data_IF_414305666082
#
_entry.id   IF_414305666082
#
_cell.length_a   1.000
_cell.length_b   1.000
_cell.length_c   1.000
_cell.angle_alpha   90.00
_cell.angle_beta   90.00
_cell.angle_gamma   90.00
#
_symmetry.space_group_name_H-M   'P 1'
#
loop_
_entity.id
_entity.type
_entity.pdbx_description
1 polymer ?
#
# COMPACT_ATOMS: atom_id res chain seq x y z
N UNK A 1 32.24 -36.42 -45.56
CA UNK A 1 31.78 -34.95 -46.02
C UNK A 1 30.43 -34.72 -45.96
N UNK A 2 30.43 -34.08 -44.75
CA UNK A 2 29.86 -32.45 -44.99
C UNK A 2 28.57 -32.19 -45.37
N UNK A 3 27.65 -32.07 -44.20
CA UNK A 3 26.55 -30.78 -43.54
C UNK A 3 25.36 -30.11 -44.59
N UNK A 4 24.63 -30.53 -44.35
CA UNK A 4 24.06 -28.88 -44.24
C UNK A 4 22.49 -29.58 -44.27
N UNK A 5 21.91 -29.06 -43.08
CA UNK A 5 21.07 -28.11 -41.71
C UNK A 5 20.17 -27.57 -42.84
N UNK A 6 18.99 -27.26 -42.07
CA UNK A 6 18.16 -26.72 -41.49
C UNK A 6 17.70 -25.76 -42.43
N UNK A 7 16.40 -25.95 -42.21
CA UNK A 7 14.90 -25.16 -42.40
C UNK A 7 13.40 -25.90 -42.49
N UNK A 8 12.45 -25.95 -41.70
CA UNK A 8 11.31 -26.38 -41.00
C UNK A 8 11.24 -26.43 -39.80
N UNK A 9 12.10 -25.87 -38.38
CA UNK A 9 11.53 -26.31 -37.32
C UNK A 9 10.93 -24.32 -36.93
N UNK A 10 9.96 -24.63 -37.99
CA UNK A 10 8.79 -22.78 -37.23
C UNK A 10 7.49 -23.30 -37.80
N UNK A 11 6.71 -24.25 -37.01
CA UNK A 11 5.25 -24.15 -36.78
C UNK A 11 5.22 -25.34 -35.79
N UNK A 12 5.57 -25.01 -34.26
CA UNK A 12 4.95 -25.62 -33.30
C UNK A 12 5.43 -24.46 -31.81
N UNK A 13 5.37 -23.37 -31.50
CA UNK A 13 5.76 -22.49 -30.76
C UNK A 13 4.65 -21.71 -30.35
N UNK A 14 3.34 -22.11 -30.95
CA UNK A 14 2.24 -21.24 -30.49
C UNK A 14 1.19 -21.99 -29.69
N UNK A 15 1.75 -22.53 -28.57
CA UNK A 15 0.58 -23.53 -27.81
C UNK A 15 1.11 -23.98 -26.08
N UNK A 16 2.15 -23.11 -25.92
CA UNK A 16 2.10 -23.41 -24.12
C UNK A 16 2.43 -22.67 -23.08
N UNK A 17 1.71 -21.76 -23.63
CA UNK A 17 1.62 -21.04 -22.40
C UNK A 17 -0.15 -20.26 -21.75
N UNK A 18 -1.18 -21.20 -22.38
CA UNK A 18 -2.47 -21.20 -21.94
C UNK A 18 -3.33 -22.33 -20.98
N UNK A 19 -2.21 -23.61 -20.56
CA UNK A 19 -2.87 -24.46 -20.25
C UNK A 19 -2.24 -24.79 -18.74
N UNK A 20 -2.49 -23.57 -17.67
CA UNK A 20 -2.77 -23.88 -16.64
C UNK A 20 -4.48 -23.75 -16.19
N UNK A 21 -5.43 -24.35 -15.78
CA UNK A 21 -6.51 -24.62 -15.28
C UNK A 21 -6.56 -22.95 -14.81
N UNK A 22 -7.38 -21.83 -15.56
CA UNK A 22 -7.65 -20.88 -14.74
C UNK A 22 -8.79 -21.25 -14.16
N UNK A 23 -8.49 -21.34 -12.50
CA UNK A 23 -9.66 -21.42 -11.76
C UNK A 23 -10.20 -20.19 -11.96
N UNK A 24 -11.02 -20.09 -12.62
CA UNK A 24 -11.76 -18.38 -13.05
C UNK A 24 -12.30 -18.22 -11.65
N UNK A 25 -12.04 -18.18 -10.18
CA UNK A 25 -12.47 -17.27 -9.25
C UNK A 25 -13.54 -16.55 -9.54
N UNK A 26 -14.50 -16.90 -9.49
CA UNK A 26 -16.01 -16.33 -9.81
C UNK A 26 -15.79 -15.52 -8.00
N UNK A 27 -15.23 -14.02 -8.19
CA UNK A 27 -15.52 -13.72 -7.26
C UNK A 27 -17.16 -13.43 -6.85
N UNK A 28 -17.58 -13.23 -5.89
CA UNK A 28 -19.16 -12.75 -5.43
C UNK A 28 -19.44 -11.32 -5.96
N UNK A 29 -20.24 -10.92 -6.35
CA UNK A 29 -20.63 -9.78 -7.26
C UNK A 29 -20.98 -8.13 -6.02
N UNK A 30 -19.91 -8.60 -5.03
CA UNK A 30 -19.37 -7.42 -3.99
C UNK A 30 -18.48 -6.59 -4.16
N UNK A 31 -17.86 -5.45 -3.86
CA UNK A 31 -17.04 -4.58 -4.05
C UNK A 31 -16.50 -3.87 -2.59
N UNK A 32 -15.98 -3.63 -2.22
CA UNK A 32 -15.67 -3.08 -1.07
C UNK A 32 -14.68 -1.66 -1.40
N UNK A 33 -15.61 -0.91 -0.97
CA UNK A 33 -14.46 0.74 -1.01
C UNK A 33 -13.93 0.64 0.28
N UNK A 34 -12.61 1.48 0.09
CA UNK A 34 -11.79 1.46 1.13
C UNK A 34 -10.98 2.65 1.18
N UNK A 35 -11.21 3.28 2.23
CA UNK A 35 -10.78 4.67 2.21
C UNK A 35 -9.20 4.85 2.80
N UNK A 36 -8.44 5.71 2.43
CA UNK A 36 -7.08 5.58 2.35
C UNK A 36 -6.34 5.26 3.78
N UNK A 37 -7.00 6.14 4.55
CA UNK A 37 -6.09 5.53 5.64
C UNK A 37 -7.06 4.57 6.48
N UNK A 38 -7.98 3.67 6.09
CA UNK A 38 -8.43 2.73 6.81
C UNK A 38 -8.03 1.68 7.09
N UNK A 39 -7.89 0.81 8.19
CA UNK A 39 -7.38 -0.16 8.06
C UNK A 39 -8.34 -1.36 7.31
N UNK A 40 -9.86 -1.24 7.36
CA UNK A 40 -10.33 -2.49 6.53
C UNK A 40 -10.54 -3.60 7.42
N UNK A 41 -10.79 -4.31 6.77
CA UNK A 41 -11.09 -5.96 7.21
C UNK A 41 -9.99 -6.89 7.23
N UNK A 42 -9.82 -7.50 8.51
CA UNK A 42 -8.59 -8.33 8.94
C UNK A 42 -7.36 -7.94 8.39
N UNK A 43 -6.99 -7.29 9.03
CA UNK A 43 -5.70 -6.97 8.97
C UNK A 43 -4.38 -7.72 9.19
N UNK A 44 -3.16 -7.73 8.30
CA UNK A 44 -1.91 -8.40 8.57
C UNK A 44 -1.39 -8.16 9.55
N UNK A 45 -1.31 -7.32 9.61
CA UNK A 45 -0.29 -5.97 10.37
C UNK A 45 -1.10 -4.90 11.09
N UNK A 46 -0.32 -4.26 11.78
CA UNK A 46 -0.83 -2.86 12.21
C UNK A 46 -0.01 -2.23 10.75
N UNK A 47 -0.94 -0.57 10.79
CA UNK A 47 -0.37 0.45 10.03
C UNK A 47 1.32 0.46 9.60
N UNK A 48 1.54 0.18 8.58
CA UNK A 48 2.60 0.81 8.07
C UNK A 48 2.98 2.02 7.08
N UNK A 49 1.79 2.07 7.05
CA UNK A 49 1.43 3.69 6.40
C UNK A 49 2.23 5.00 6.84
N UNK A 50 2.86 5.88 6.11
CA UNK A 50 3.86 7.05 6.27
C UNK A 50 2.65 7.81 6.28
N UNK A 51 2.02 8.62 7.42
CA UNK A 51 1.25 10.01 7.24
C UNK A 51 2.49 11.07 5.98
N UNK A 52 1.24 11.66 5.37
CA UNK A 52 2.01 13.39 4.69
C UNK A 52 1.41 13.91 5.81
N UNK A 53 2.20 14.74 5.49
CA UNK A 53 1.87 16.71 6.26
C UNK A 53 0.32 16.57 5.40
N UNK A 54 -0.71 17.47 6.03
CA UNK A 54 -2.58 17.89 5.68
C UNK A 54 -2.24 17.73 4.27
N UNK A 55 -3.27 16.84 3.70
CA UNK A 55 -3.69 16.64 1.88
C UNK A 55 -4.50 17.63 1.58
N UNK A 56 -4.45 17.72 0.22
CA UNK A 56 -5.15 18.91 -0.86
C UNK A 56 -5.88 17.70 -0.89
N UNK A 57 -7.16 18.14 -1.11
CA UNK A 57 -8.37 17.34 -1.86
C UNK A 57 -8.99 16.63 -2.91
N UNK A 58 -8.02 16.96 -4.08
CA UNK A 58 -8.43 17.33 -5.15
C UNK A 58 -8.01 15.89 -6.55
N UNK A 59 -8.71 14.82 -6.43
CA UNK A 59 -8.26 14.03 -7.84
C UNK A 59 -7.92 14.54 -8.82
N UNK A 60 -6.59 14.57 -9.46
CA UNK A 60 -5.61 14.79 -10.38
C UNK A 60 -6.02 13.89 -11.77
N UNK A 61 -6.14 14.21 -12.46
CA UNK A 61 -6.59 13.55 -13.60
C UNK A 61 -5.21 12.54 -14.04
N UNK A 62 -5.25 11.57 -14.22
CA UNK A 62 -4.33 10.61 -14.40
C UNK A 62 -4.56 10.42 -16.32
N UNK A 63 -3.50 10.52 -16.50
CA UNK A 63 -3.04 10.80 -18.49
C UNK A 63 -4.57 9.70 -19.08
N UNK A 64 -4.88 9.97 -20.09
CA UNK A 64 -5.77 9.57 -20.97
C UNK A 64 -5.82 8.05 -20.54
N UNK A 65 -7.25 7.24 -20.33
CA UNK A 65 -7.38 6.09 -20.47
C UNK A 65 -8.28 6.41 -21.48
N UNK A 66 -8.04 4.83 -22.82
CA UNK A 66 -9.24 4.62 -23.65
C UNK A 66 -10.30 4.27 -22.80
N UNK A 67 -11.72 4.44 -22.67
CA UNK A 67 -12.51 3.64 -22.27
C UNK A 67 -14.27 4.38 -22.74
N UNK A 68 -14.48 3.00 -22.93
CA UNK A 68 -16.00 3.08 -23.45
C UNK A 68 -16.76 3.00 -21.83
N UNK A 69 -17.55 3.63 -22.16
CA UNK A 69 -18.38 3.75 -20.79
C UNK A 69 -19.59 2.06 -20.12
N UNK A 70 -18.88 2.09 -19.19
CA UNK A 70 -18.94 0.63 -18.27
C UNK A 70 -17.64 -0.05 -18.49
N UNK A 71 -16.79 0.30 -18.96
CA UNK A 71 -15.26 -0.33 -18.42
C UNK A 71 -14.48 0.32 -17.72
N UNK A 72 -13.73 -0.18 -16.83
CA UNK A 72 -12.97 -0.16 -16.05
C UNK A 72 -11.82 0.39 -16.41
N UNK A 73 -11.32 1.72 -16.14
CA UNK A 73 -9.89 2.38 -17.00
C UNK A 73 -9.16 1.74 -16.40
N UNK A 74 -8.22 0.73 -17.83
CA UNK A 74 -6.82 0.18 -17.56
C UNK A 74 -6.00 1.12 -17.91
N UNK A 75 -4.64 1.16 -16.65
CA UNK A 75 -3.65 1.85 -16.77
C UNK A 75 -2.66 1.08 -16.55
N UNK A 76 -1.29 1.15 -17.23
CA UNK A 76 -0.36 0.11 -17.14
C UNK A 76 0.62 0.61 -15.67
N UNK A 77 1.36 0.38 -15.42
CA UNK A 77 1.90 0.19 -14.14
C UNK A 77 3.22 1.14 -14.46
N UNK A 78 3.88 1.31 -15.39
CA UNK A 78 4.70 2.06 -15.88
C UNK A 78 4.12 3.26 -15.99
N UNK A 79 3.13 4.00 -16.14
CA UNK A 79 2.51 5.13 -16.90
C UNK A 79 3.35 6.00 -15.69
N UNK A 80 3.70 6.63 -16.36
CA UNK A 80 4.94 7.95 -15.72
C UNK A 80 3.20 8.99 -14.74
N UNK A 81 3.35 9.52 -13.81
CA UNK A 81 2.34 9.77 -12.62
C UNK A 81 1.37 8.93 -12.12
N UNK A 82 1.31 7.93 -12.70
CA UNK A 82 0.16 6.71 -11.96
C UNK A 82 0.59 6.88 -10.65
N UNK A 83 1.26 7.08 -9.91
CA UNK A 83 1.42 7.08 -8.78
C UNK A 83 1.96 8.37 -8.14
N UNK A 84 2.06 8.68 -6.07
CA UNK A 84 2.06 9.87 -6.22
C UNK A 84 3.19 9.54 -4.84
N UNK A 85 3.57 10.58 -4.00
CA UNK A 85 4.33 10.58 -2.61
C UNK A 85 5.02 11.74 -2.38
N UNK A 86 5.59 11.84 -1.37
CA UNK A 86 6.70 12.82 -0.79
C UNK A 86 8.06 12.58 -0.99
N UNK A 87 8.90 13.30 -2.12
CA UNK A 87 10.46 13.30 -2.40
C UNK A 87 10.61 12.95 -1.37
N UNK A 88 11.81 12.55 -1.27
CA UNK A 88 12.84 11.89 -0.35
C UNK A 88 12.14 11.17 0.91
N UNK A 89 10.97 10.86 1.09
CA UNK A 89 10.32 9.89 1.87
C UNK A 89 9.21 8.83 1.68
N UNK A 90 9.65 7.43 1.95
CA UNK A 90 8.81 6.22 1.98
C UNK A 90 7.53 6.84 2.32
N UNK A 91 6.20 6.41 1.64
CA UNK A 91 4.73 6.42 2.16
C UNK A 91 4.63 4.95 3.03
N UNK A 92 5.28 4.04 3.14
CA UNK A 92 5.26 2.70 3.62
C UNK A 92 6.80 2.57 4.30
N UNK A 93 6.51 2.17 5.76
CA UNK A 93 7.63 1.95 6.28
C UNK A 93 7.89 0.25 6.36
N UNK A 94 8.78 0.04 5.21
CA UNK A 94 9.10 -1.28 4.65
C UNK A 94 9.61 -2.16 5.78
N UNK A 95 10.65 -1.70 6.83
CA UNK A 95 11.17 -2.57 7.66
C UNK A 95 10.22 -3.17 9.10
N UNK A 96 9.62 -2.04 9.13
CA UNK A 96 8.05 -2.35 9.87
C UNK A 96 7.22 -3.40 9.67
N UNK A 97 6.97 -3.53 8.23
CA UNK A 97 6.32 -4.36 7.37
C UNK A 97 6.97 -6.13 7.75
N UNK A 98 8.00 -5.78 7.83
CA UNK A 98 8.72 -7.07 7.67
C UNK A 98 9.34 -7.50 9.44
N UNK A 99 9.05 -6.26 9.98
CA UNK A 99 9.30 -6.78 11.54
C UNK A 99 8.24 -7.91 11.76
N UNK A 100 7.04 -6.53 11.57
CA UNK A 100 5.38 -7.57 12.09
C UNK A 100 5.45 -8.93 11.26
N UNK A 101 6.01 -9.04 10.12
CA UNK A 101 5.50 -10.33 9.70
C UNK A 101 6.46 -10.89 10.62
N UNK A 102 7.90 -11.38 10.46
CA UNK A 102 8.60 -11.92 10.80
C UNK A 102 8.24 -12.62 12.15
N UNK A 103 7.89 -11.57 13.04
CA UNK A 103 7.23 -11.58 14.75
C UNK A 103 5.76 -12.31 14.33
N UNK A 104 4.82 -12.87 13.53
CA UNK A 104 3.91 -13.42 13.38
C UNK A 104 4.06 -14.84 12.28
N UNK A 105 4.73 -15.95 12.75
CA UNK A 105 5.23 -16.71 11.42
C UNK A 105 3.87 -18.03 10.80
N UNK A 106 2.80 -17.67 11.19
CA UNK A 106 1.69 -18.06 10.80
C UNK A 106 0.91 -16.71 9.97
N UNK A 107 1.08 -15.41 10.47
CA UNK A 107 0.48 -14.57 9.16
C UNK A 107 1.66 -14.51 8.15
N UNK A 108 3.01 -14.79 8.57
CA UNK A 108 3.87 -14.49 7.55
C UNK A 108 3.50 -15.67 6.22
N UNK A 109 3.53 -16.84 6.41
CA UNK A 109 3.15 -18.37 5.91
C UNK A 109 1.67 -17.80 5.18
N UNK A 110 0.81 -16.99 5.25
CA UNK A 110 -0.24 -17.15 5.04
C UNK A 110 0.16 -15.69 4.00
N UNK A 111 0.82 -14.82 4.44
CA UNK A 111 1.07 -13.76 3.79
C UNK A 111 1.80 -14.01 2.26
N UNK A 112 2.62 -14.95 2.27
CA UNK A 112 3.99 -16.04 1.42
C UNK A 112 2.82 -16.61 0.57
N UNK A 113 2.14 -17.16 0.89
CA UNK A 113 1.06 -18.10 0.13
C UNK A 113 0.36 -17.41 -0.81
N UNK A 114 -0.69 -16.45 -0.80
CA UNK A 114 -0.71 -15.54 -1.34
C UNK A 114 0.14 -14.93 -2.09
N UNK A 115 0.67 -14.96 -2.08
CA UNK A 115 1.84 -13.95 -3.38
C UNK A 115 2.59 -14.97 -4.10
N UNK A 116 2.61 -15.96 -3.83
CA UNK A 116 3.43 -17.29 -4.50
C UNK A 116 5.19 -17.25 -4.34
N UNK A 117 5.50 -16.96 -2.92
CA UNK A 117 6.71 -16.97 -2.40
C UNK A 117 6.96 -17.69 -0.87
N UNK A 118 8.26 -18.26 -0.78
CA UNK A 118 8.62 -18.96 0.07
C UNK A 118 7.99 -17.91 1.02
N UNK A 119 8.29 -18.10 2.75
CA UNK A 119 8.17 -17.09 4.13
C UNK A 119 9.36 -17.01 4.08
N UNK A 120 10.35 -17.50 4.03
CA UNK A 120 11.89 -17.11 4.16
C UNK A 120 12.24 -16.01 3.51
N UNK A 121 11.38 -15.62 2.31
CA UNK A 121 11.70 -14.89 0.85
C UNK A 121 10.92 -13.40 1.39
N UNK A 122 9.66 -13.60 2.34
CA UNK A 122 8.63 -12.18 2.78
C UNK A 122 9.61 -10.97 2.45
N UNK A 123 11.02 -10.99 3.42
CA UNK A 123 12.25 -9.96 4.09
C UNK A 123 12.57 -9.43 2.59
N UNK A 124 13.34 -9.94 1.23
CA UNK A 124 13.71 -9.52 -0.10
C UNK A 124 12.56 -9.48 -0.46
N UNK A 125 11.30 -9.66 -0.68
CA UNK A 125 10.02 -9.39 -1.67
C UNK A 125 10.09 -8.11 -1.39
N UNK A 126 9.59 -7.82 0.02
CA UNK A 126 9.03 -6.44 0.83
C UNK A 126 9.90 -5.17 0.31
N UNK A 127 11.38 -5.30 0.59
CA UNK A 127 12.41 -4.91 0.25
C UNK A 127 12.47 -4.36 -1.02
N UNK A 128 12.19 -5.18 -2.07
CA UNK A 128 12.55 -4.96 -3.59
C UNK A 128 10.77 -4.28 -4.25
N UNK A 129 10.41 -3.89 -3.55
CA UNK A 129 8.85 -3.33 -3.58
C UNK A 129 9.01 -1.66 -3.18
N UNK A 130 8.44 -1.53 -3.93
CA UNK A 130 8.68 0.37 -4.26
C UNK A 130 6.93 1.05 -2.99
N UNK A 131 7.60 1.86 -2.66
CA UNK A 131 6.49 2.53 -1.69
C UNK A 131 5.86 3.50 -2.12
N UNK A 132 4.89 3.71 -2.48
CA UNK A 132 3.92 5.03 -3.38
C UNK A 132 2.79 4.96 -2.77
N UNK A 133 1.88 6.22 -3.51
CA UNK A 133 1.04 6.60 -2.79
C UNK A 133 -0.18 6.33 -4.24
N UNK A 134 -1.28 5.97 -4.54
CA UNK A 134 -2.44 5.95 -5.17
C UNK A 134 -2.94 6.94 -5.48
N UNK A 135 -2.95 7.76 -6.84
CA UNK A 135 -3.32 9.09 -7.48
C UNK A 135 -4.64 8.84 -8.15
N UNK A 136 -5.62 7.17 -7.78
CA UNK A 136 -6.47 7.35 -8.25
C UNK A 136 -7.50 6.32 -8.02
N UNK A 137 -8.40 5.97 -7.67
CA UNK A 137 -9.31 5.08 -7.01
C UNK A 137 -9.25 4.24 -7.44
N UNK A 138 -8.11 2.58 -7.49
CA UNK A 138 -7.82 1.83 -7.72
C UNK A 138 -8.21 0.39 -7.33
N UNK A 139 -8.70 -0.90 -8.19
CA UNK A 139 -9.46 -2.20 -8.30
C UNK A 139 -8.47 -2.74 -8.02
N UNK A 140 -8.31 -3.65 -6.64
CA UNK A 140 -7.93 -5.02 -6.42
C UNK A 140 -8.21 -5.98 -5.94
N UNK A 141 -7.70 -7.28 -5.79
CA UNK A 141 -8.17 -8.17 -4.75
C UNK A 141 -7.00 -8.17 -3.51
N UNK A 142 -7.62 -7.65 -2.72
CA UNK A 142 -7.44 -7.43 -1.06
C UNK A 142 -7.58 -8.98 -0.74
N UNK A 143 -6.83 -8.96 0.19
CA UNK A 143 -6.34 -10.65 1.09
C UNK A 143 -6.46 -10.12 2.85
N UNK A 144 -7.54 -10.85 3.54
CA UNK A 144 -6.90 -10.53 5.02
C UNK A 144 -6.76 -11.70 5.50
N UNK A 145 -6.59 -11.41 6.83
CA UNK A 145 -6.13 -12.62 7.64
C UNK A 145 -6.74 -12.76 8.73
N UNK A 146 -7.71 -14.10 8.55
CA UNK A 146 -8.51 -15.01 9.62
C UNK A 146 -8.57 -16.00 9.70
N UNK A 147 -8.43 -16.72 10.93
CA UNK A 147 -8.52 -18.08 11.07
C UNK A 147 -7.32 -18.80 10.94
N UNK A 148 -6.16 -18.43 10.85
CA UNK A 148 -5.08 -19.04 10.10
C UNK A 148 -5.14 -19.08 9.03
N UNK A 149 -6.03 -18.35 7.86
CA UNK A 149 -6.02 -18.20 6.57
C UNK A 149 -6.76 -16.98 6.10
N UNK A 150 -5.73 -16.85 4.81
CA UNK A 150 -6.13 -15.79 3.85
C UNK A 150 -7.80 -15.64 3.25
N UNK A 151 -8.46 -14.43 4.20
CA UNK A 151 -9.71 -14.06 2.81
C UNK A 151 -9.32 -13.80 2.23
N UNK A 152 -10.33 -13.23 0.70
CA UNK A 152 -10.06 -12.88 -0.50
C UNK A 152 -11.20 -12.04 -0.38
N UNK A 153 -11.28 -10.89 -1.33
CA UNK A 153 -12.32 -10.00 -1.34
C UNK A 153 -11.86 -8.75 -2.72
N UNK A 154 -13.02 -8.68 -3.26
CA UNK A 154 -12.65 -7.70 -4.40
C UNK A 154 -12.77 -5.71 -3.60
N UNK A 155 -11.79 -5.39 -3.94
CA UNK A 155 -11.80 -3.66 -2.48
C UNK A 155 -11.41 -2.59 -4.32
N UNK A 156 -12.03 -1.33 -4.18
CA UNK A 156 -11.51 -0.35 -4.48
C UNK A 156 -10.72 0.38 -3.37
N UNK A 157 -9.32 0.65 -3.71
CA UNK A 157 -8.26 1.59 -2.84
C UNK A 157 -8.80 3.07 -3.19
N UNK A 158 -9.04 3.95 -2.76
CA UNK A 158 -8.97 5.19 -2.61
C UNK A 158 -7.73 5.40 -2.89
N UNK A 159 -7.80 7.01 -3.81
CA UNK A 159 -6.93 7.52 -3.76
C UNK A 159 -6.59 8.40 -2.32
N UNK A 160 -4.90 8.28 -2.59
CA UNK A 160 -3.64 8.45 -1.32
C UNK A 160 -3.75 7.29 -0.46
N UNK A 161 -4.14 6.12 -0.91
CA UNK A 161 -3.89 4.95 -0.08
C UNK A 161 -2.36 4.54 -0.80
N UNK A 162 -1.81 4.22 0.51
CA UNK A 162 -0.01 3.93 0.54
C UNK A 162 -0.24 2.53 0.39
N UNK A 163 0.87 2.39 -0.96
CA UNK A 163 0.81 1.13 -1.07
C UNK A 163 2.25 0.86 -1.58
N UNK A 164 2.61 -0.79 -1.71
CA UNK A 164 3.92 -1.37 -1.69
C UNK A 164 3.75 -1.63 -3.62
N UNK A 165 4.61 -1.09 -4.85
CA UNK A 165 4.63 -1.83 -6.17
C UNK A 165 5.39 -2.52 -6.62
N UNK A 166 5.16 -3.79 -6.66
CA UNK A 166 6.33 -4.61 -8.15
C UNK A 166 6.91 -3.87 -9.03
N UNK A 167 8.01 -4.17 -9.51
CA UNK A 167 9.61 -3.73 -10.57
C UNK A 167 8.35 -3.61 -12.06
N UNK A 168 6.94 -4.13 -11.79
CA UNK A 168 6.00 -3.92 -13.22
C UNK A 168 5.13 -3.07 -12.71
N UNK A 169 4.72 -2.02 -11.75
CA UNK A 169 4.12 -1.01 -11.11
C UNK A 169 3.16 -1.78 -10.86
N UNK A 170 2.51 -2.81 -10.06
CA UNK A 170 1.30 -3.73 -10.18
C UNK A 170 1.61 -3.54 -8.46
N UNK A 171 0.16 -2.98 -7.70
CA UNK A 171 0.08 -2.77 -6.30
C UNK A 171 0.14 -4.05 -5.46
N UNK A 172 0.93 -4.78 -4.57
CA UNK A 172 1.13 -5.88 -4.19
C UNK A 172 1.19 -6.05 -2.44
N UNK A 173 0.85 -4.58 -1.63
CA UNK A 173 0.37 -4.67 -0.46
C UNK A 173 0.28 -3.48 0.15
N UNK A 174 -0.81 -3.50 0.81
CA UNK A 174 -1.58 -2.05 1.48
C UNK A 174 -1.00 -1.74 2.48
N UNK A 175 -0.49 -0.86 2.86
CA UNK A 175 0.43 -0.32 3.96
C UNK A 175 -0.72 0.06 5.08
N UNK A 176 -1.62 0.27 4.84
CA UNK A 176 -2.60 0.48 6.68
C UNK A 176 -2.78 -0.56 7.00
N UNK A 177 -3.12 -2.23 6.01
CA UNK A 177 -3.36 -2.79 7.09
C UNK A 177 -1.76 -3.93 6.59
N UNK A 178 -1.24 -4.15 6.25
CA UNK A 178 -0.04 -5.11 5.76
C UNK A 178 -0.91 -5.84 4.91
N UNK A 179 -1.73 -5.84 4.29
CA UNK A 179 -2.36 -7.04 3.05
C UNK A 179 -1.90 -7.16 2.21
N UNK A 180 -1.36 -8.38 1.56
CA UNK A 180 -0.96 -9.27 0.62
C UNK A 180 -2.42 -8.95 -0.87
N UNK A 181 -2.00 -8.00 -1.55
CA UNK A 181 -3.02 -7.84 -2.95
C UNK A 181 -2.28 -8.17 -4.49
N UNK A 182 -3.52 -8.88 -4.70
CA UNK A 182 -3.28 -9.54 -6.53
C UNK A 182 -4.44 -8.40 -7.03
N UNK A 183 -4.05 -8.35 -8.56
CA UNK A 183 -4.74 -8.29 -9.71
C UNK A 183 -6.42 -8.35 -9.39
N UNK A 184 -6.97 -7.20 -9.65
CA UNK A 184 -8.46 -7.35 -9.55
C UNK A 184 -9.05 -8.34 -10.65
N UNK A 185 -10.50 -9.41 -9.80
CA UNK A 185 -10.98 -10.31 -11.06
C UNK A 185 -11.88 -10.14 -12.05
N UNK A 186 -12.27 -10.05 -12.71
CA UNK A 186 -13.28 -9.11 -13.79
C UNK A 186 -14.53 -9.48 -13.31
N UNK A 187 -15.66 -8.70 -13.24
CA UNK A 187 -17.05 -9.54 -12.32
C UNK A 187 -17.63 -9.21 -13.95
N UNK A 188 -18.65 -10.11 -13.81
CA UNK A 188 -19.67 -10.33 -15.05
C UNK A 188 -20.81 -8.98 -15.03
N UNK A 189 -21.38 -8.83 -14.13
CA UNK A 189 -22.14 -7.79 -13.73
C UNK A 189 -22.11 -6.63 -12.96
N UNK A 190 -22.86 -5.36 -12.60
CA UNK A 190 -22.44 -4.09 -12.13
C UNK A 190 -21.94 -4.76 -10.55
N UNK A 191 -20.61 -4.59 -10.09
CA UNK A 191 -20.69 -4.94 -8.22
C UNK A 191 -21.67 -4.24 -7.71
N UNK A 192 -22.34 -5.09 -6.29
CA UNK A 192 -22.49 -4.22 -5.47
C UNK A 192 -21.43 -3.62 -4.48
N UNK A 193 -21.29 -2.54 -4.34
CA UNK A 193 -20.55 -1.72 -3.41
C UNK A 193 -20.73 -1.85 -2.17
N UNK A 194 -20.10 -1.95 -0.86
CA UNK A 194 -20.42 -2.26 -0.23
C UNK A 194 -19.02 -1.35 0.89
N UNK A 195 -19.49 -1.03 2.13
CA UNK A 195 -18.41 0.51 2.44
C UNK A 195 -19.25 1.71 2.57
N UNK A 196 -18.58 3.02 2.97
CA UNK A 196 -18.75 4.27 3.08
C UNK A 196 -18.02 4.74 1.42
N UNK A 197 -18.54 5.45 0.72
CA UNK A 197 -18.19 6.21 -0.39
C UNK A 197 -17.52 7.66 -0.14
N UNK A 198 -16.39 8.14 -0.46
CA UNK A 198 -16.02 8.96 0.19
C UNK A 198 -16.28 10.61 -0.65
N UNK A 199 -16.33 11.66 -0.76
CA UNK A 199 -16.76 12.85 -1.38
C UNK A 199 -15.57 12.49 -2.62
N UNK A 200 -16.55 12.31 -3.65
CA UNK A 200 -15.19 12.37 -5.37
C UNK A 200 -15.08 10.72 -5.46
N UNK A 201 -15.54 9.95 -5.27
CA UNK A 201 -15.13 8.63 -5.46
C UNK A 201 -16.74 8.90 -6.46
N UNK A 202 -16.22 8.01 -7.98
CA UNK A 202 -16.93 8.32 -8.96
C UNK A 202 -16.28 6.68 -9.96
N UNK A 203 -17.42 5.56 -9.88
CA UNK A 203 -17.15 4.06 -10.83
C UNK A 203 -16.71 4.65 -11.67
N UNK A 204 -16.86 4.92 -12.72
CA UNK A 204 -16.12 4.93 -14.02
C UNK A 204 -14.43 5.75 -13.87
N UNK A 205 -14.16 6.19 -12.66
CA UNK A 205 -13.07 6.89 -12.83
C UNK A 205 -11.88 5.80 -12.21
N UNK A 206 -12.44 4.44 -11.62
CA UNK A 206 -11.71 3.49 -11.02
C UNK A 206 -10.74 3.37 -11.78
N UNK A 207 -9.45 2.74 -11.76
CA UNK A 207 -8.71 2.04 -12.62
C UNK A 207 -8.35 1.00 -12.24
N UNK A 208 -7.84 0.36 -13.04
CA UNK A 208 -7.14 -1.07 -13.16
C UNK A 208 -5.69 -0.99 -13.57
N UNK A 209 -4.65 -1.60 -12.85
CA UNK A 209 -3.09 -1.25 -13.11
C UNK A 209 -2.60 -2.45 -13.70
N UNK A 210 -2.48 -2.51 -14.62
CA UNK A 210 -1.83 -4.14 -15.36
C UNK A 210 -0.13 -3.79 -15.54
N UNK A 211 0.04 -5.12 -15.38
CA UNK A 211 1.61 -4.87 -15.08
C UNK A 211 2.25 -4.02 -16.44
N UNK A 212 3.49 -3.25 -15.98
CA UNK A 212 4.23 -3.12 -17.35
C UNK A 212 4.67 -4.34 -18.34
N UNK A 213 5.21 -4.31 -19.83
CA UNK A 213 5.49 -5.06 -20.65
C UNK A 213 7.16 -5.38 -20.24
N UNK A 214 7.92 -4.45 -19.47
CA UNK A 214 9.11 -4.64 -19.34
C UNK A 214 9.44 -4.01 -17.83
N UNK A 215 10.31 -3.95 -17.00
CA UNK A 215 10.85 -3.66 -15.54
C UNK A 215 10.69 -2.21 -15.86
N UNK A 216 10.35 -1.78 -14.53
CA UNK A 216 9.86 -0.26 -14.82
C UNK A 216 11.48 -0.12 -13.62
N UNK A 217 11.98 0.87 -14.86
CA UNK A 217 13.82 0.93 -14.16
C UNK A 217 13.52 2.72 -12.84
N UNK A 218 12.47 3.42 -13.29
CA UNK A 218 12.06 4.30 -12.57
C UNK A 218 10.81 4.47 -12.30
N UNK A 219 10.26 4.52 -11.89
CA UNK A 219 8.68 5.39 -11.34
C UNK A 219 9.24 7.01 -11.26
N UNK A 220 8.17 7.78 -12.16
CA UNK A 220 8.22 9.11 -12.03
C UNK A 220 6.83 9.61 -11.22
N UNK A 221 7.17 10.04 -9.60
CA UNK A 221 6.08 10.13 -9.11
C UNK A 221 6.02 11.87 -9.11
N UNK A 222 4.54 12.00 -8.90
CA UNK A 222 3.89 13.31 -8.34
C UNK A 222 3.61 13.43 -6.44
N UNK A 223 4.36 14.75 -6.24
CA UNK A 223 4.94 14.73 -5.27
C UNK A 223 3.66 15.91 -4.88
N UNK A 224 2.48 15.63 -4.25
CA UNK A 224 1.09 16.52 -4.18
C UNK A 224 1.45 18.09 -3.13
N UNK A 225 2.23 17.77 -2.31
CA UNK A 225 2.36 18.71 -1.28
C UNK A 225 3.29 19.94 -1.96
N UNK A 226 4.29 19.38 -2.96
CA UNK A 226 5.40 20.54 -3.36
C UNK A 226 4.52 21.00 -4.84
N UNK A 227 4.09 19.96 -5.33
CA UNK A 227 3.55 20.10 -6.87
C UNK A 227 4.70 19.89 -7.58
N UNK A 228 5.69 19.14 -7.32
CA UNK A 228 6.73 18.91 -7.80
C UNK A 228 6.80 17.49 -8.71
N UNK A 229 7.93 16.96 -9.48
CA UNK A 229 8.23 15.42 -10.10
C UNK A 229 9.06 14.87 -9.48
N UNK A 230 9.66 13.61 -9.53
CA UNK A 230 10.47 13.25 -9.26
C UNK A 230 10.67 11.33 -9.46
N UNK A 231 11.73 11.09 -9.61
CA UNK A 231 11.83 9.78 -10.49
C UNK A 231 12.72 9.35 -8.77
N UNK A 232 11.38 8.02 -8.78
CA UNK A 232 12.15 7.31 -8.06
C UNK A 232 12.75 5.81 -8.46
N UNK A 233 13.62 5.01 -7.69
CA UNK A 233 13.92 3.87 -8.33
C UNK A 233 13.45 2.22 -7.81
N UNK A 234 12.94 1.46 -7.97
CA UNK A 234 12.27 0.30 -7.48
C UNK A 234 12.73 0.05 -6.10
N UNK A 235 12.09 -0.30 -5.29
CA UNK A 235 12.88 -0.72 -4.01
C UNK A 235 13.30 0.73 -3.02
N UNK A 236 13.30 1.79 -3.46
CA UNK A 236 14.18 2.76 -2.79
C UNK A 236 13.09 3.19 -2.22
N UNK A 237 13.07 3.46 -0.66
CA UNK A 237 12.37 4.41 0.35
C UNK A 237 12.57 6.11 0.21
N UNK A 238 12.71 6.59 -0.96
CA UNK A 238 13.68 7.84 -1.27
C UNK A 238 14.43 8.54 -0.95
N UNK A 239 15.56 7.62 -0.45
CA UNK A 239 16.98 7.95 -0.16
C UNK A 239 17.53 8.56 -1.16
N UNK A 240 17.19 7.50 -2.56
CA UNK A 240 18.37 8.12 -4.27
C UNK A 240 17.00 8.89 -4.79
N UNK A 241 16.35 9.47 -4.64
CA UNK A 241 14.90 10.70 -5.20
C UNK A 241 15.34 11.64 -5.83
N UNK A 242 15.61 11.75 -7.32
CA UNK A 242 15.99 12.98 -8.03
C UNK A 242 15.02 13.53 -8.15
N UNK A 243 14.68 14.87 -8.21
CA UNK A 243 13.83 15.90 -8.97
C UNK A 243 13.81 15.44 -10.51
N UNK A 244 12.54 15.63 -11.43
CA UNK A 244 12.90 15.32 -12.65
C UNK A 244 11.48 16.47 -13.24
N UNK A 245 11.55 16.77 -14.44
CA UNK A 245 10.69 17.48 -14.87
C UNK A 245 9.07 16.73 -15.21
N UNK A 246 8.12 17.51 -15.07
CA UNK A 246 6.85 16.49 -15.70
C UNK A 246 7.14 16.20 -16.55
N UNK A 247 5.90 14.67 -17.00
CA UNK A 247 6.06 13.84 -17.90
C UNK A 247 5.37 15.06 -19.25
N UNK A 248 5.59 14.59 -20.71
CA UNK A 248 4.82 15.26 -21.10
C UNK A 248 3.37 15.28 -21.34
N UNK A 249 2.76 16.00 -21.61
CA UNK A 249 1.58 15.96 -21.61
C UNK A 249 0.58 16.52 -20.17
N UNK A 250 1.46 16.49 -19.32
CA UNK A 250 0.77 16.79 -17.84
C UNK A 250 0.73 18.61 -17.55
N UNK A 251 -0.05 19.22 -18.61
CA UNK A 251 -0.35 20.64 -18.12
C UNK A 251 -0.28 21.23 -16.76
N UNK A 252 0.43 22.10 -16.04
CA UNK A 252 0.03 21.98 -14.48
C UNK A 252 -0.83 23.46 -15.46
N UNK A 253 -2.23 23.18 -14.72
CA UNK A 253 -2.82 24.37 -15.02
C UNK A 253 -2.47 25.12 -14.02
N UNK A 254 -2.37 26.95 -14.26
CA UNK A 254 -1.31 27.39 -13.21
C UNK A 254 -2.92 28.02 -12.22
N UNK A 255 -2.88 27.66 -10.95
CA UNK A 255 -3.40 27.93 -10.07
C UNK A 255 -4.55 29.36 -10.47
N UNK A 256 -5.58 29.16 -10.33
CA UNK A 256 -6.35 30.53 -11.12
C UNK A 256 -5.93 32.03 -9.75
N UNK A 257 -5.16 32.56 -10.61
CA UNK A 257 -5.00 33.65 -9.95
C UNK A 257 -5.75 34.68 -9.14
N UNK A 258 -5.35 35.42 -7.80
CA UNK A 258 -6.07 36.03 -7.67
C UNK A 258 -6.06 37.57 -8.26
N UNK A 259 -7.31 37.77 -8.43
CA UNK A 259 -7.43 39.03 -9.18
C UNK A 259 -7.28 40.37 -8.88
N UNK A 260 -6.00 41.14 -9.46
CA UNK A 260 -6.29 42.37 -9.34
C UNK A 260 -4.89 43.09 -8.67
N UNK A 261 -3.65 43.09 -9.49
CA UNK A 261 -2.99 44.29 -9.41
C UNK A 261 -2.52 44.78 -11.00
N UNK A 262 -3.04 45.52 -10.93
CA UNK A 262 -2.69 46.78 -12.63
C UNK A 262 -1.82 46.91 -13.07
N UNK A 263 -0.56 46.52 -13.63
CA UNK A 263 0.33 47.47 -14.33
C UNK A 263 0.01 48.80 -14.33
N UNK A 264 1.31 49.54 -13.33
CA UNK A 264 1.43 50.94 -13.50
C UNK A 264 1.75 51.11 -15.37
N UNK A 265 0.85 52.49 -15.77
CA UNK A 265 1.40 53.04 -17.07
C UNK A 265 1.22 54.42 -16.28
N UNK A 266 2.03 55.44 -17.10
CA UNK A 266 1.70 56.82 -15.90
C UNK A 266 0.84 57.66 -17.36
N UNK A 267 0.17 58.22 -16.59
CA UNK A 267 -0.41 59.77 -17.22
C UNK A 267 -1.06 61.26 -16.22
N UNK A 268 0.00 62.03 -17.28
CA UNK A 268 0.01 63.58 -16.29
C UNK A 268 -1.66 63.81 -15.85
N UNK A 269 -1.35 64.96 -14.70
CA UNK A 269 -2.45 66.05 -14.40
C UNK A 269 -3.10 66.02 -13.80
N UNK A 270 -3.92 67.08 -12.86
CA UNK A 270 -3.42 67.86 -11.47
C UNK A 270 -4.07 67.95 -10.34
N UNK A 271 -4.11 68.49 -9.47
CA UNK A 271 -4.32 68.30 -8.16
C UNK A 271 -5.53 69.33 -7.82
N UNK A 272 -6.58 68.60 -6.99
CA UNK A 272 -7.59 69.09 -6.09
C UNK A 272 -8.03 68.93 -4.84
N UNK A 273 -8.10 69.71 -3.73
CA UNK A 273 -8.11 70.22 -2.53
C UNK A 273 -8.90 69.26 -1.78
N UNK A 274 -8.67 68.31 -0.97
CA UNK A 274 -9.48 68.67 0.22
C UNK A 274 -10.79 67.87 1.03
N UNK A 275 -11.04 67.22 2.22
CA UNK A 275 -9.73 67.10 3.43
C UNK A 275 -10.36 65.98 4.05
N UNK A 276 -10.12 65.30 4.88
CA UNK A 276 -10.25 64.31 6.24
C UNK A 276 -11.75 64.50 6.80
N UNK A 277 -12.01 63.25 7.10
CA UNK A 277 -12.69 63.00 8.32
C UNK A 277 -12.14 62.56 9.21
N UNK A 278 -11.14 62.25 10.52
CA UNK A 278 -11.80 61.36 11.38
C UNK A 278 -12.50 60.81 12.14
N UNK A 279 -12.22 59.54 12.59
CA UNK A 279 -13.18 59.03 13.60
C UNK A 279 -13.02 57.40 13.63
N UNK A 280 -13.29 56.65 14.63
CA UNK A 280 -12.89 56.12 15.83
C UNK A 280 -12.12 55.05 16.13
N UNK A 281 -11.42 54.78 16.80
CA UNK A 281 -10.84 53.32 17.12
C UNK A 281 -11.33 52.44 17.53
N UNK A 282 -11.60 51.01 17.27
CA UNK A 282 -12.48 49.93 17.52
C UNK A 282 -11.39 49.36 18.73
N UNK A 283 -12.25 48.69 19.78
CA UNK A 283 -11.53 47.94 20.92
C UNK A 283 -11.40 46.56 20.45
N UNK A 284 -10.34 46.75 20.96
CA UNK A 284 -9.32 45.20 21.60
C UNK A 284 -10.16 44.32 22.05
N UNK A 285 -10.38 43.11 21.81
CA UNK A 285 -11.82 41.95 22.83
C UNK A 285 -10.59 41.65 23.86
N UNK A 286 -11.12 41.51 24.83
CA UNK A 286 -10.93 40.88 26.30
C UNK A 286 -10.41 39.35 26.28
N UNK A 287 -9.55 39.09 26.72
CA UNK A 287 -8.99 37.08 26.56
C UNK A 287 -9.63 37.10 27.58
N UNK A 288 -9.97 35.37 26.82
CA UNK A 288 -10.64 34.49 27.64
C UNK A 288 -10.64 34.03 28.71
N UNK A 289 -11.03 33.53 30.06
CA UNK A 289 -10.33 33.25 30.96
C UNK A 289 -9.95 31.70 30.87
N UNK A 290 -8.92 31.31 31.53
CA UNK A 290 -8.22 30.30 31.82
C UNK A 290 -9.21 29.58 32.74
N UNK A 291 -9.32 28.26 31.99
CA UNK A 291 -10.09 27.45 33.25
C UNK A 291 -8.94 26.31 33.60
N UNK A 292 -8.67 26.45 34.72
CA UNK A 292 -7.40 25.80 35.21
C UNK A 292 -8.58 24.56 35.88
N UNK A 293 -7.79 23.06 35.42
CA UNK A 293 -7.74 21.80 35.99
C UNK A 293 -7.73 21.51 37.52
N UNK A 294 -9.39 21.40 38.57
CA UNK A 294 -8.69 20.89 39.63
C UNK A 294 -8.12 19.69 39.65
N UNK A 295 -7.16 19.43 40.78
CA UNK A 295 -6.13 18.38 41.10
C UNK A 295 -7.08 17.69 41.78
N UNK A 296 -6.77 16.19 41.81
CA UNK A 296 -7.71 15.25 42.89
C UNK A 296 -6.69 14.19 42.88
N UNK A 297 -6.11 13.87 43.57
CA UNK A 297 -5.20 12.53 44.20
C UNK A 297 -5.85 10.94 44.10
N UNK A 298 -4.98 10.40 44.17
CA UNK A 298 -5.19 8.90 43.79
C UNK A 298 -5.77 8.08 45.07
N UNK A 299 -6.35 6.93 45.42
CA UNK A 299 -5.17 5.80 45.51
C UNK A 299 -5.31 4.38 44.64
N UNK A 300 -4.50 3.41 45.21
CA UNK A 300 -4.22 2.44 43.67
C UNK A 300 -5.11 1.31 43.57
N UNK A 301 -5.05 0.87 42.33
CA UNK A 301 -5.63 -0.36 42.25
C UNK A 301 -4.51 -1.30 42.62
N UNK A 302 -4.87 -2.60 43.25
CA UNK A 302 -4.24 -3.64 43.15
C UNK A 302 -3.80 -4.53 42.03
N UNK A 303 -3.01 -5.08 42.17
CA UNK A 303 -2.50 -6.00 40.94
C UNK A 303 -3.30 -7.16 40.57
N UNK A 304 -3.51 -8.09 39.59
CA UNK A 304 -4.04 -9.52 39.79
C UNK A 304 -3.77 -9.93 40.54
N UNK A 305 -4.16 -10.98 40.94
CA UNK A 305 -3.55 -12.46 41.36
C UNK A 305 -3.06 -13.00 40.30
N UNK A 306 -1.90 -13.38 40.56
CA UNK A 306 -1.02 -14.89 39.51
C UNK A 306 -1.74 -16.14 39.10
N UNK A 307 -2.30 -16.32 38.37
CA UNK A 307 -2.70 -17.44 38.08
C UNK A 307 -1.97 -18.90 38.62
N UNK A 308 -2.03 -19.68 39.31
CA UNK A 308 -1.37 -20.67 39.84
C UNK A 308 -1.42 -21.95 38.60
N UNK A 309 -0.17 -22.22 38.37
CA UNK A 309 0.14 -23.60 37.96
C UNK A 309 -0.61 -24.49 38.07
N UNK A 310 -1.15 -25.77 37.34
CA UNK A 310 -1.64 -26.86 37.90
C UNK A 310 -0.45 -27.71 38.27
N UNK A 311 -0.65 -28.62 39.54
CA UNK A 311 0.59 -29.27 39.81
C UNK A 311 1.16 -30.47 38.84
N UNK A 312 2.12 -30.54 38.64
CA UNK A 312 2.89 -32.04 38.60
C UNK A 312 2.15 -33.24 38.96
N UNK A 313 1.61 -34.22 38.16
CA UNK A 313 1.10 -35.12 38.70
C UNK A 313 2.09 -36.44 38.58
N UNK A 314 2.28 -36.99 39.90
CA UNK A 314 3.56 -37.74 40.10
C UNK A 314 2.17 -39.32 39.50
N UNK A 315 3.14 -39.86 38.71
CA UNK A 315 2.70 -41.62 38.80
C UNK A 315 2.59 -42.72 39.83
N UNK A 316 1.97 -43.73 39.27
CA UNK A 316 1.96 -44.85 40.16
C UNK A 316 2.37 -45.61 39.37
N UNK A 317 3.78 -46.81 39.70
CA UNK A 317 4.04 -48.04 39.56
C UNK A 317 3.16 -49.28 39.41
N UNK A 318 3.04 -50.33 38.67
CA UNK A 318 3.28 -51.21 39.25
C UNK A 318 4.28 -52.52 38.94
N UNK A 319 4.93 -52.94 39.79
CA UNK A 319 5.85 -54.25 39.78
C UNK A 319 5.24 -55.27 38.43
N UNK A 320 6.86 -56.25 38.27
CA UNK A 320 6.72 -56.93 37.61
C UNK A 320 8.02 -57.42 37.04
N UNK A 321 9.24 -58.07 37.21
CA UNK A 321 10.27 -58.79 37.01
C UNK A 321 9.18 -60.22 37.01
N UNK A 322 10.13 -61.34 35.29
CA UNK A 322 11.55 -61.55 36.03
C UNK A 322 12.11 -61.70 34.75
N UNK A 323 13.87 -62.23 35.18
CA UNK A 323 14.71 -62.90 34.40
C UNK A 323 15.17 -63.10 32.92
N UNK A 324 16.59 -62.46 33.56
CA UNK A 324 17.77 -62.40 32.60
C UNK A 324 18.13 -63.89 32.84
N UNK A 325 19.36 -64.46 31.40
CA UNK A 325 20.24 -64.41 31.83
C UNK A 325 21.17 -64.27 30.27
N UNK A 326 22.47 -63.84 30.40
CA UNK A 326 23.80 -63.73 29.91
C UNK A 326 23.62 -64.09 28.16
N UNK A 327 24.89 -63.30 27.78
CA UNK A 327 26.06 -63.26 28.30
C UNK A 327 27.20 -62.73 26.89
N UNK A 328 28.19 -61.55 26.89
CA UNK A 328 28.82 -61.76 26.01
C UNK A 328 29.43 -60.08 25.87
N UNK A 329 30.93 -60.20 26.32
CA UNK A 329 31.81 -59.13 26.11
C UNK A 329 32.44 -59.32 24.81
N UNK A 330 32.77 -58.20 24.19
CA UNK A 330 33.60 -58.00 23.14
C UNK A 330 33.81 -57.04 22.58
N UNK A 331 35.53 -56.30 23.40
CA UNK A 331 36.01 -54.68 23.08
C UNK A 331 36.64 -54.62 21.82
N UNK A 332 36.69 -53.32 21.51
CA UNK A 332 37.65 -53.44 20.73
C UNK A 332 37.92 -53.47 19.45
N UNK A 333 38.51 -52.74 18.38
CA UNK A 333 38.98 -51.18 18.13
C UNK A 333 39.49 -51.22 16.83
N UNK A 334 39.74 -49.96 16.12
CA UNK A 334 40.51 -49.72 15.19
C UNK A 334 40.49 -50.03 13.68
N UNK A 335 40.73 -49.34 12.23
CA UNK A 335 41.38 -48.61 11.53
C UNK A 335 41.18 -50.23 10.20
N UNK A 336 41.31 -49.53 8.89
CA UNK A 336 41.27 -49.07 8.36
C UNK A 336 40.19 -48.56 7.69
#
# INVERSE_FOLDING_TARGET
MAVIALALVAAVVITVVLTRPDQSTKAGGEVFLQAAGSTGQDPFTESTAEQEPKASPTPTAVPSSTATANATRVVKGSTPGLYGGTRKAASCDVEKQISALSGAPDKNRVFASVLDIKPSGVPGYLRALTPVRLRADTRVTNHGYQDGSATTYQAVLQAGTAVLVDDRGVPRVRCACGNPLLPPVAQQSTPQLKGAAWPGYRSSDVVVVTPSATVVKVFVVFDPESGDWFARKPGDTGKADKKTDPPPGTTTSPSPSDPGSPSDAPSDTPPTDAPSPEAPPSDEPPPAPSTEPPPTDAPPSDPPPASEEPPASSAPAPDGSPASPAAGDGHAATAW
#
